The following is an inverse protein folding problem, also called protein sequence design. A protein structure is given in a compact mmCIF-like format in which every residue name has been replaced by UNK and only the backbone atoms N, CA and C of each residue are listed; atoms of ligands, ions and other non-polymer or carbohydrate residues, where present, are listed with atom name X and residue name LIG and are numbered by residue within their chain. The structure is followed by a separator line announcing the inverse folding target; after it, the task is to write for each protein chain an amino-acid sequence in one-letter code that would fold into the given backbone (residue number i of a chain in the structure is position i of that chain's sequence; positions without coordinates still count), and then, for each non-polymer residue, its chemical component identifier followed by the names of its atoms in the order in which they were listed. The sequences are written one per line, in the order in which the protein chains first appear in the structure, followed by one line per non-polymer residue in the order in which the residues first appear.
data_IF_779990070304
#
_entry.id   IF_779990070304
#
_cell.length_a   1.000
_cell.length_b   1.000
_cell.length_c   1.000
_cell.angle_alpha   90.00
_cell.angle_beta   90.00
_cell.angle_gamma   90.00
#
_symmetry.space_group_name_H-M   'P 1'
#
loop_
_entity.id
_entity.type
_entity.pdbx_description
1 polymer ?
#
# COMPACT_ATOMS: atom_id res chain seq x y z
N UNK A 1 6.90 -8.15 17.38
CA UNK A 1 5.71 -8.71 16.67
C UNK A 1 6.39 -9.93 15.46
N UNK A 2 5.40 -11.14 15.35
CA UNK A 2 5.78 -12.24 15.14
C UNK A 2 5.41 -12.09 13.78
N UNK A 3 6.20 -12.68 12.46
CA UNK A 3 6.31 -12.50 11.36
C UNK A 3 5.02 -12.99 10.78
N UNK A 4 4.20 -13.90 11.33
CA UNK A 4 2.21 -14.15 10.98
C UNK A 4 1.62 -12.71 11.70
N UNK A 5 1.67 -12.27 12.69
CA UNK A 5 0.90 -10.87 12.91
C UNK A 5 1.42 -10.48 11.93
N UNK A 6 2.29 -9.55 11.42
CA UNK A 6 2.38 -8.66 10.51
C UNK A 6 1.62 -8.93 8.83
N UNK A 7 1.83 -10.30 8.61
CA UNK A 7 1.00 -10.71 7.24
C UNK A 7 -0.75 -10.53 7.77
N UNK A 8 -1.19 -11.11 8.71
CA UNK A 8 -2.11 -10.68 8.83
C UNK A 8 -3.12 -9.17 8.95
N UNK A 9 -1.79 -8.19 9.71
CA UNK A 9 -1.81 -7.11 9.57
C UNK A 9 -2.18 -6.64 8.42
N UNK A 10 -1.08 -6.46 7.83
CA UNK A 10 -0.97 -5.77 6.44
C UNK A 10 -2.42 -6.53 5.51
N UNK A 11 -2.56 -7.15 5.76
CA UNK A 11 -3.78 -8.20 4.62
C UNK A 11 -5.40 -7.12 5.10
N UNK A 12 -5.08 -6.90 6.39
CA UNK A 12 -6.47 -6.02 7.34
C UNK A 12 -6.25 -5.07 6.91
N UNK A 13 -5.09 -4.15 6.94
CA UNK A 13 -4.75 -2.89 6.44
C UNK A 13 -5.18 -2.49 4.80
N UNK A 14 -5.08 -3.18 4.32
CA UNK A 14 -5.24 -3.18 2.32
C UNK A 14 -6.73 -4.02 2.30
N UNK A 15 -6.64 -4.77 3.26
CA UNK A 15 -8.32 -5.37 2.85
C UNK A 15 -9.72 -5.44 3.07
N UNK A 16 -9.82 -4.71 4.31
CA UNK A 16 -10.87 -4.36 5.52
C UNK A 16 -10.73 -2.77 5.48
N UNK A 17 -12.34 -2.55 5.82
CA UNK A 17 -12.25 -0.95 5.33
C UNK A 17 -13.63 -0.94 6.02
N UNK A 18 -14.43 0.31 5.99
CA UNK A 18 -15.34 1.02 6.65
C UNK A 18 -16.79 0.27 5.85
N UNK A 19 -16.48 -0.83 5.11
CA UNK A 19 -16.99 -1.02 4.07
C UNK A 19 -17.61 -0.34 3.12
N UNK A 20 -16.98 0.55 2.66
CA UNK A 20 -16.83 1.25 1.07
C UNK A 20 -15.14 0.97 0.39
N UNK A 21 -14.26 1.53 2.00
CA UNK A 21 -13.13 2.09 1.41
C UNK A 21 -11.57 1.29 2.48
N UNK A 22 -10.22 0.31 1.43
CA UNK A 22 -10.00 -0.08 2.67
C UNK A 22 -9.27 1.28 3.67
N UNK A 23 -8.72 0.46 4.97
CA UNK A 23 -8.14 1.38 5.48
C UNK A 23 -7.25 2.21 5.08
N UNK A 24 -6.09 1.55 4.41
CA UNK A 24 -4.89 2.18 4.10
C UNK A 24 -5.20 3.57 2.58
N UNK A 25 -6.26 3.41 2.36
CA UNK A 25 -7.01 4.64 1.85
C UNK A 25 -8.36 5.23 2.51
N UNK A 26 -8.38 5.54 3.59
CA UNK A 26 -9.04 5.88 4.44
C UNK A 26 -8.10 7.01 5.11
N UNK A 27 -8.63 8.42 4.74
CA UNK A 27 -7.82 9.54 5.18
C UNK A 27 -7.25 9.42 6.65
N UNK A 28 -8.16 8.94 8.05
CA UNK A 28 -7.88 9.70 9.05
C UNK A 28 -6.97 8.37 9.58
N UNK A 29 -6.56 6.37 9.02
CA UNK A 29 -6.18 5.43 9.12
C UNK A 29 -5.33 5.44 8.62
N UNK A 30 -4.77 5.93 7.35
CA UNK A 30 -3.90 5.48 6.08
C UNK A 30 -2.64 5.48 6.21
N UNK A 31 -2.14 6.28 7.31
CA UNK A 31 -0.91 6.80 7.99
C UNK A 31 -0.48 5.46 9.04
N UNK A 32 -1.11 5.08 9.57
CA UNK A 32 -0.68 3.76 10.57
C UNK A 32 -0.84 2.69 9.63
N UNK A 33 -1.75 2.40 8.65
CA UNK A 33 -1.60 1.32 7.49
C UNK A 33 -0.37 1.61 7.22
N UNK A 34 0.09 2.73 6.06
CA UNK A 34 1.03 2.44 5.58
C UNK A 34 2.53 2.42 6.98
N UNK A 35 2.60 2.58 7.50
CA UNK A 35 3.59 2.09 8.87
C UNK A 35 3.67 0.61 8.87
N UNK A 36 2.36 -0.08 9.40
CA UNK A 36 2.36 -1.65 8.69
C UNK A 36 2.89 -1.81 7.78
N UNK A 37 3.12 -1.52 6.42
CA UNK A 37 3.97 -1.97 5.46
C UNK A 37 5.63 -1.46 5.80
N UNK A 38 5.71 -0.57 6.35
CA UNK A 38 7.11 -0.33 6.50
C UNK A 38 7.45 -1.68 7.82
N UNK A 39 6.90 -1.69 8.39
CA UNK A 39 7.57 -3.36 9.53
C UNK A 39 7.09 -4.31 8.35
N UNK A 40 6.64 -4.92 7.42
CA UNK A 40 6.49 -5.80 6.84
C UNK A 40 7.74 -5.74 5.82
N UNK A 41 8.17 -4.84 5.15
CA UNK A 41 9.40 -4.05 4.55
C UNK A 41 10.52 -4.57 5.24
N UNK A 42 10.58 -3.97 6.62
CA UNK A 42 11.72 -4.42 7.53
C UNK A 42 11.87 -5.43 7.65
N UNK A 43 10.93 -6.30 8.03
CA UNK A 43 10.89 -7.78 8.46
C UNK A 43 10.93 -8.71 7.05
N UNK A 44 11.68 -8.05 5.85
CA UNK A 44 12.10 -8.82 4.86
C UNK A 44 10.94 -9.71 4.23
N UNK A 45 9.38 -9.44 4.28
CA UNK A 45 8.78 -10.33 4.29
C UNK A 45 7.60 -9.75 2.45
N UNK A 46 8.51 -8.83 1.84
CA UNK A 46 7.96 -7.94 0.22
C UNK A 46 7.65 -9.56 -0.52
N UNK A 47 8.33 -10.78 -0.47
CA UNK A 47 8.06 -11.92 -1.03
C UNK A 47 7.59 -12.64 -0.71
N UNK A 48 6.81 -12.21 0.32
CA UNK A 48 5.51 -13.73 0.72
C UNK A 48 4.56 -12.97 0.03
N UNK A 49 3.74 -14.44 -0.44
CA UNK A 49 2.99 -14.52 -1.34
C UNK A 49 1.60 -13.35 -0.79
N UNK A 50 1.09 -13.46 0.38
CA UNK A 50 -0.07 -12.96 1.07
C UNK A 50 -0.01 -10.94 0.99
N UNK A 51 1.56 -10.74 1.01
CA UNK A 51 2.06 -9.69 1.23
C UNK A 51 1.69 -9.12 -0.59
N UNK A 52 2.18 -9.81 -1.37
CA UNK A 52 2.00 -9.77 -2.71
C UNK A 52 0.45 -9.25 -3.13
N UNK A 53 -0.42 -10.16 -2.73
CA UNK A 53 -1.72 -10.08 -3.05
C UNK A 53 -2.36 -8.89 -2.09
N UNK A 54 -1.92 -8.86 -1.24
CA UNK A 54 -2.56 -7.72 -0.40
C UNK A 54 -2.09 -6.07 -1.54
N UNK A 55 -0.83 -6.20 -1.40
CA UNK A 55 0.09 -5.24 -2.20
C UNK A 55 -0.62 -4.68 -3.81
N UNK A 56 -1.45 -6.06 -4.43
CA UNK A 56 -1.72 -6.07 -5.51
C UNK A 56 -3.28 -4.95 -5.33
N UNK A 57 -4.15 -5.39 -4.47
CA UNK A 57 -5.31 -5.22 -4.17
C UNK A 57 -5.38 -3.53 -3.36
N UNK A 58 -4.11 -2.82 -2.70
CA UNK A 58 -4.08 -1.75 -2.81
C UNK A 58 -4.47 -1.21 -3.88
N UNK A 59 -3.26 -1.49 -5.13
CA UNK A 59 -2.95 -1.16 -6.14
C UNK A 59 -4.32 -0.35 -6.77
N UNK A 60 -4.99 -1.84 -7.01
CA UNK A 60 -6.20 -1.84 -8.08
C UNK A 60 -7.35 -1.08 -7.17
N UNK A 61 -7.79 -0.64 -5.66
CA UNK A 61 -8.28 0.28 -5.30
C UNK A 61 -8.02 1.33 -5.37
N UNK A 62 -6.59 1.61 -5.20
CA UNK A 62 -6.15 3.35 -5.73
C UNK A 62 -6.49 3.58 -6.94
N UNK A 63 -5.90 2.92 -8.40
CA UNK A 63 -6.06 3.20 -9.12
C UNK A 63 -7.77 3.46 -9.38
N UNK A 64 -8.73 2.60 -9.01
CA UNK A 64 -10.07 2.55 -9.64
C UNK A 64 -10.80 3.78 -8.68
N UNK A 65 -10.33 3.68 -7.42
CA UNK A 65 -11.25 4.64 -6.55
C UNK A 65 -10.63 6.08 -6.06
N UNK A 66 -9.29 6.35 -6.75
CA UNK A 66 -8.41 7.50 -5.83
C UNK A 66 -8.05 7.51 -4.68
N UNK A 67 -6.75 8.49 -4.61
CA UNK A 67 -6.23 8.47 -3.40
C UNK A 67 -6.27 10.36 -3.14
N UNK A 68 -6.29 10.27 -2.23
CA UNK A 68 -6.12 12.15 -2.36
C UNK A 68 -4.51 12.21 -1.26
N UNK A 69 -4.14 11.30 -0.42
CA UNK A 69 -2.89 11.60 -0.09
C UNK A 69 -3.43 11.70 1.74
N UNK A 70 -1.90 11.25 2.24
CA UNK A 70 -1.63 11.03 3.83
C UNK A 70 -1.97 12.13 4.02
N UNK A 71 -2.74 12.60 5.42
CA UNK A 71 -2.22 13.83 6.49
C UNK A 71 -0.85 13.98 6.86
N UNK A 72 -0.82 12.89 7.14
CA UNK A 72 0.82 12.80 7.90
C UNK A 72 1.87 12.13 7.42
N UNK A 73 2.15 12.34 5.91
CA UNK A 73 3.39 11.59 5.31
C UNK A 73 4.46 11.85 5.28
N UNK A 74 4.54 13.12 6.06
CA UNK A 74 6.15 13.62 6.28
C UNK A 74 6.89 13.40 4.63
N UNK A 75 8.28 13.55 5.04
CA UNK A 75 8.94 13.07 3.91
C UNK A 75 9.52 11.45 3.24
N UNK A 76 8.60 10.62 3.17
CA UNK A 76 8.34 9.49 2.72
C UNK A 76 9.82 9.46 1.44
N UNK A 77 10.59 8.40 1.22
CA UNK A 77 11.47 8.28 0.45
C UNK A 77 10.14 6.98 -0.84
N UNK A 78 10.72 7.97 -1.75
CA UNK A 78 9.42 7.31 -3.33
C UNK A 78 9.62 5.95 -3.27
N UNK A 79 11.32 5.54 -2.87
CA UNK A 79 11.14 3.51 -3.19
C UNK A 79 10.20 2.81 -1.76
N UNK A 80 9.19 3.77 -1.44
CA UNK A 80 8.34 3.03 -0.51
C UNK A 80 6.85 3.88 -1.00
N UNK A 81 6.50 3.26 -2.30
CA UNK A 81 5.89 3.27 -3.03
C UNK A 81 4.23 3.67 -2.52
N UNK A 82 3.95 2.21 -0.92
CA UNK A 82 2.60 2.88 -0.42
C UNK A 82 2.71 3.84 0.52
N UNK A 83 3.32 4.49 0.79
CA UNK A 83 3.56 5.94 1.34
C UNK A 83 2.76 7.27 -0.09
N UNK A 84 2.74 6.65 -1.60
CA UNK A 84 2.56 8.00 -2.50
C UNK A 84 1.62 7.49 -3.20
N UNK A 85 0.79 6.61 -2.33
CA UNK A 85 -0.73 6.32 -3.43
C UNK A 85 -1.30 7.39 -3.91
N UNK A 86 -1.40 8.49 -3.68
CA UNK A 86 -1.64 9.61 -3.97
C UNK A 86 -1.41 10.14 -6.03
N UNK A 87 0.31 9.57 -5.31
CA UNK A 87 1.12 9.71 -7.11
C UNK A 87 0.57 8.44 -7.62
N UNK A 88 0.16 7.35 -7.51
CA UNK A 88 -0.16 5.99 -8.17
C UNK A 88 -1.66 6.54 -8.96
N UNK A 89 -2.81 6.89 -7.67
CA UNK A 89 -3.79 7.18 -8.65
C UNK A 89 -4.01 8.35 -9.30
N UNK A 90 -3.11 9.21 -9.14
CA UNK A 90 -2.59 10.16 -10.55
C UNK A 90 -1.99 9.92 -11.84
N UNK A 91 -1.16 8.38 -11.50
CA UNK A 91 -0.43 7.62 -12.46
C UNK A 91 0.76 8.62 -13.10
N UNK A 92 1.44 9.50 -11.67
CA UNK A 92 2.74 10.83 -11.91
C UNK A 92 3.10 9.32 -10.92
N UNK A 93 3.63 8.28 -10.53
CA UNK A 93 4.11 7.76 -9.73
C UNK A 93 5.25 7.12 -10.76
N UNK A 94 6.66 7.01 -10.52
CA UNK A 94 7.48 6.51 -11.46
C UNK A 94 7.35 5.06 -11.20
N UNK A 95 7.28 4.52 -12.21
CA UNK A 95 6.49 2.89 -12.53
C UNK A 95 7.80 2.25 -12.54
N UNK A 96 9.30 2.55 -12.32
CA UNK A 96 10.36 1.66 -12.32
C UNK A 96 10.72 1.28 -10.73
N UNK A 97 9.85 2.15 -9.99
CA UNK A 97 10.43 2.26 -8.72
C UNK A 97 9.17 1.12 -7.95
N UNK A 98 8.13 0.72 -8.60
CA UNK A 98 7.37 0.08 -8.18
C UNK A 98 8.01 -1.76 -8.65
N UNK A 99 7.68 -2.72 -7.70
CA UNK A 99 7.97 -3.83 -8.06
C UNK A 99 7.32 -4.84 -9.08
N UNK A 100 7.95 -5.41 -10.18
CA UNK A 100 7.64 -5.96 -11.27
C UNK A 100 6.01 -6.47 -11.38
N UNK A 101 6.02 -6.96 -10.44
CA UNK A 101 4.29 -7.41 -10.41
C UNK A 101 3.19 -6.09 -10.07
N UNK A 102 3.74 -5.19 -9.24
CA UNK A 102 2.61 -4.00 -9.40
C UNK A 102 2.52 -3.05 -10.78
N UNK A 103 4.16 -3.41 -11.34
CA UNK A 103 4.27 -2.64 -12.62
C UNK A 103 3.04 -2.83 -13.81
N UNK A 104 2.30 -4.09 -13.75
CA UNK A 104 1.59 -4.87 -15.20
C UNK A 104 0.68 -4.33 -14.86
N UNK A 105 0.30 -4.52 -13.71
CA UNK A 105 -1.19 -3.47 -12.81
C UNK A 105 -1.08 -2.25 -13.16
N UNK A 106 -0.23 -1.31 -12.81
CA UNK A 106 -0.10 0.32 -12.89
C UNK A 106 0.20 0.38 -14.70
N UNK A 107 0.54 -0.39 -15.34
CA UNK A 107 0.70 -0.17 -16.40
C UNK A 107 -0.97 -0.24 -17.37
N UNK A 108 -2.00 -0.72 -16.93
CA UNK A 108 -3.10 -0.82 -17.39
C UNK A 108 -3.94 0.15 -17.18
#
# INVERSE_FOLDING_TARGET
MRNEDLLVNWWGEATIGDGYTPYILSYHTAHVSASVRDEVKEAGLDNNPVVKEADEFVLRSVLKEGFQGYARRGNQPLEKWWWHLDKIARKEYPPELLPDYLREIYAK
#
